data_IF_226425931994
#
_entry.id   IF_226425931994
#
_cell.length_a   1.000
_cell.length_b   1.000
_cell.length_c   1.000
_cell.angle_alpha   90.00
_cell.angle_beta   90.00
_cell.angle_gamma   90.00
#
_symmetry.space_group_name_H-M   'P 1'
#
loop_
_entity.id
_entity.type
_entity.pdbx_description
1 polymer ?
#
# COMPACT_ATOMS: atom_id res chain seq x y z
N UNK A 1 -23.61 74.99 20.19
CA UNK A 1 -22.41 73.45 20.70
C UNK A 1 -23.71 72.34 20.61
N UNK A 2 -23.67 71.66 19.49
CA UNK A 2 -23.95 70.42 19.46
C UNK A 2 -22.76 69.58 19.42
N UNK A 3 -22.72 68.35 20.74
CA UNK A 3 -22.25 67.54 21.00
C UNK A 3 -23.07 65.82 20.50
N UNK A 4 -22.23 65.66 19.24
CA UNK A 4 -22.26 64.21 18.30
C UNK A 4 -21.97 63.38 19.26
N UNK A 5 -22.43 62.81 19.33
CA UNK A 5 -22.72 61.45 20.46
C UNK A 5 -22.49 59.54 19.13
N UNK A 6 -20.99 59.86 18.95
CA UNK A 6 -20.63 58.85 18.03
C UNK A 6 -20.51 57.35 19.05
N UNK A 7 -21.92 56.33 18.80
CA UNK A 7 -21.83 54.75 18.82
C UNK A 7 -20.89 54.38 18.22
N UNK A 8 -19.67 53.60 18.76
CA UNK A 8 -18.95 52.29 18.36
C UNK A 8 -19.95 50.89 18.42
N UNK A 9 -20.59 50.84 17.73
CA UNK A 9 -20.73 49.11 17.37
C UNK A 9 -20.27 48.26 17.26
N UNK A 10 -19.33 47.80 18.57
CA UNK A 10 -18.07 46.38 18.23
C UNK A 10 -18.84 45.31 17.62
N UNK A 11 -18.95 45.01 16.84
CA UNK A 11 -19.23 43.94 16.04
C UNK A 11 -18.12 42.48 16.62
N UNK A 12 -18.09 41.82 17.27
CA UNK A 12 -18.05 40.59 18.14
C UNK A 12 -17.95 39.22 17.00
N UNK A 13 -17.17 39.29 15.67
CA UNK A 13 -16.99 38.41 15.13
C UNK A 13 -16.50 36.95 15.49
N UNK A 14 -17.50 36.19 16.25
CA UNK A 14 -17.17 34.82 16.70
C UNK A 14 -16.68 33.99 15.52
N UNK A 15 -15.58 33.94 15.09
CA UNK A 15 -15.10 32.64 13.96
C UNK A 15 -15.22 31.28 14.65
N UNK A 16 -16.00 30.88 14.16
CA UNK A 16 -16.70 29.65 14.80
C UNK A 16 -15.24 28.74 13.86
N UNK A 17 -14.52 28.40 14.18
CA UNK A 17 -13.56 27.50 13.21
C UNK A 17 -14.51 26.07 12.88
N UNK A 18 -15.60 26.18 12.32
CA UNK A 18 -15.61 24.59 11.95
C UNK A 18 -15.04 23.68 11.32
N UNK A 19 -14.16 23.50 12.06
CA UNK A 19 -13.17 21.65 11.60
C UNK A 19 -13.83 21.16 10.85
N UNK A 20 -13.01 21.15 9.49
CA UNK A 20 -13.39 20.17 8.58
C UNK A 20 -13.32 18.90 8.75
N UNK A 21 -14.49 18.41 8.45
CA UNK A 21 -15.02 16.53 9.11
C UNK A 21 -14.24 16.37 7.84
N UNK A 22 -13.54 15.03 8.10
CA UNK A 22 -12.46 14.32 7.27
C UNK A 22 -13.37 13.58 6.24
N UNK A 23 -13.22 14.10 5.00
CA UNK A 23 -13.76 13.24 3.57
C UNK A 23 -15.04 12.75 3.93
N UNK A 24 -16.25 13.78 4.16
CA UNK A 24 -17.43 13.32 4.49
C UNK A 24 -18.39 12.29 3.50
N UNK A 25 -17.55 12.63 2.40
CA UNK A 25 -18.35 11.70 1.12
C UNK A 25 -16.99 10.64 0.69
N UNK A 26 -16.31 10.04 1.12
CA UNK A 26 -15.78 8.92 0.90
C UNK A 26 -16.39 7.46 0.90
N UNK A 27 -17.64 7.68 1.71
CA UNK A 27 -18.70 6.16 1.63
C UNK A 27 -18.90 6.78 0.20
N UNK A 28 -18.81 7.61 -0.74
CA UNK A 28 -19.49 7.64 -2.13
C UNK A 28 -18.14 6.79 -3.18
N UNK A 29 -17.40 6.34 -2.54
CA UNK A 29 -15.87 6.35 -3.70
C UNK A 29 -16.44 4.88 -4.40
N UNK A 30 -15.18 4.83 -5.41
CA UNK A 30 -15.61 3.62 -6.23
C UNK A 30 -14.57 2.75 -5.28
N UNK A 31 -15.17 1.29 -5.25
CA UNK A 31 -14.36 0.42 -4.92
C UNK A 31 -13.61 -0.81 -5.81
N UNK A 32 -13.15 -1.49 -4.98
CA UNK A 32 -12.28 -2.14 -6.30
C UNK A 32 -13.25 -3.82 -6.61
N UNK A 33 -13.26 -4.31 -4.94
CA UNK A 33 -14.21 -5.99 -5.73
C UNK A 33 -15.43 -5.78 -5.04
N UNK A 34 -15.67 -5.03 -3.72
CA UNK A 34 -17.27 -4.94 -3.94
C UNK A 34 -17.63 -4.45 -4.84
N UNK A 35 -19.72 -4.49 -4.74
CA UNK A 35 -20.06 -3.17 -5.24
C UNK A 35 -20.08 -2.21 -5.06
N UNK A 36 -20.39 -1.18 -3.96
CA UNK A 36 -20.09 -0.16 -3.32
C UNK A 36 -20.71 -0.11 -1.96
N UNK A 37 -20.26 0.93 -1.14
CA UNK A 37 -19.82 1.19 0.20
C UNK A 37 -21.26 1.03 1.06
N UNK A 38 -22.94 1.59 -0.16
CA UNK A 38 -23.83 1.69 0.78
C UNK A 38 -24.22 0.44 1.12
N UNK A 39 -23.92 -0.73 -0.34
CA UNK A 39 -24.40 -2.37 -0.25
C UNK A 39 -23.95 -3.43 0.74
N UNK A 40 -23.07 -2.38 1.84
CA UNK A 40 -22.72 -3.35 2.73
C UNK A 40 -22.53 -2.17 4.21
N UNK A 41 -23.03 -1.05 4.21
CA UNK A 41 -23.61 -0.23 5.15
C UNK A 41 -24.40 -0.77 6.66
N UNK A 42 -23.45 -0.96 7.66
CA UNK A 42 -23.68 -1.69 8.96
C UNK A 42 -25.30 -1.00 9.19
N UNK A 43 -26.04 -1.81 10.38
CA UNK A 43 -26.93 -1.52 10.43
C UNK A 43 -26.69 -0.34 12.05
N UNK A 44 -27.54 0.23 12.23
CA UNK A 44 -27.37 1.49 13.18
C UNK A 44 -27.05 0.87 14.53
N UNK A 45 -25.71 1.81 15.23
CA UNK A 45 -25.50 1.32 16.59
C UNK A 45 -26.52 1.36 17.65
N UNK A 46 -26.00 0.43 18.63
CA UNK A 46 -26.93 1.01 19.88
C UNK A 46 -26.42 1.99 20.81
N UNK A 47 -26.94 2.53 21.93
CA UNK A 47 -26.95 2.91 22.44
C UNK A 47 -25.53 3.28 22.91
N UNK A 48 -24.40 4.04 22.71
CA UNK A 48 -23.49 4.29 23.63
C UNK A 48 -23.10 4.78 25.10
N UNK A 49 -24.55 4.52 26.12
CA UNK A 49 -24.43 5.50 27.11
C UNK A 49 -23.59 4.12 28.33
N UNK A 50 -23.98 3.07 27.87
CA UNK A 50 -23.90 1.90 28.96
C UNK A 50 -22.06 1.73 28.85
N UNK A 51 -21.58 2.29 27.39
CA UNK A 51 -20.25 1.95 27.07
C UNK A 51 -19.57 3.07 27.79
N UNK A 52 -19.93 4.01 27.87
CA UNK A 52 -18.60 5.02 28.94
C UNK A 52 -17.74 4.38 29.46
N UNK A 53 -18.60 3.92 30.54
CA UNK A 53 -18.40 3.26 31.62
C UNK A 53 -17.37 2.27 31.61
N UNK A 54 -17.61 1.11 30.34
CA UNK A 54 -16.05 0.40 30.02
C UNK A 54 -14.66 1.38 29.41
N UNK A 55 -15.53 2.20 28.82
CA UNK A 55 -14.05 3.45 28.39
C UNK A 55 -13.02 3.33 29.53
N UNK A 56 -13.86 4.12 30.46
CA UNK A 56 -13.16 5.13 31.70
C UNK A 56 -12.54 3.42 32.31
N UNK A 57 -13.18 2.69 32.72
CA UNK A 57 -12.25 1.55 33.25
C UNK A 57 -11.27 1.10 32.59
N UNK A 58 -11.62 0.70 31.07
CA UNK A 58 -10.21 0.17 30.43
C UNK A 58 -9.32 1.61 30.53
N UNK A 59 -9.46 2.64 30.65
CA UNK A 59 -8.67 3.62 31.22
C UNK A 59 -7.98 3.79 32.76
N UNK A 60 -8.64 3.30 33.47
CA UNK A 60 -8.11 3.07 34.58
C UNK A 60 -6.86 2.01 34.98
N UNK A 61 -7.55 0.97 33.47
CA UNK A 61 -6.97 -0.25 34.38
C UNK A 61 -5.46 -0.33 33.40
N UNK A 62 -5.08 1.14 32.66
CA UNK A 62 -4.12 0.69 31.76
C UNK A 62 -3.07 1.13 32.64
N UNK A 63 -1.77 -0.30 32.09
CA UNK A 63 -0.79 -0.55 33.05
C UNK A 63 0.53 -0.32 31.65
N UNK A 64 1.81 -0.23 32.12
CA UNK A 64 2.93 0.06 30.79
C UNK A 64 2.59 -1.41 29.36
N UNK A 65 2.01 -2.51 29.58
CA UNK A 65 1.69 -3.27 28.43
C UNK A 65 0.46 -2.42 27.65
N UNK A 66 -0.53 -2.05 28.14
CA UNK A 66 -1.48 -1.05 27.70
C UNK A 66 -1.27 0.26 26.87
N UNK A 67 -0.02 0.90 27.10
CA UNK A 67 0.67 2.19 27.37
C UNK A 67 1.49 1.64 25.72
N UNK A 68 2.10 0.74 25.43
CA UNK A 68 3.11 -0.12 24.47
C UNK A 68 1.70 -0.15 23.64
N UNK A 69 0.68 -0.64 23.24
CA UNK A 69 0.11 -1.01 22.76
C UNK A 69 -0.53 0.53 22.40
N UNK A 70 -1.10 1.00 23.00
CA UNK A 70 -1.67 2.70 22.57
C UNK A 70 -0.42 3.06 21.38
N UNK A 71 0.76 3.13 21.83
CA UNK A 71 1.92 4.10 21.19
C UNK A 71 2.35 3.10 19.47
N UNK A 72 1.91 2.10 19.72
CA UNK A 72 2.02 0.71 18.75
C UNK A 72 1.25 1.28 17.41
N UNK A 73 0.05 0.92 17.66
CA UNK A 73 -0.98 1.63 17.13
C UNK A 73 -1.38 2.59 16.84
N UNK A 74 -0.78 3.68 17.18
CA UNK A 74 -0.95 5.09 16.91
C UNK A 74 -0.36 5.41 15.52
N UNK A 75 1.13 4.99 15.64
CA UNK A 75 2.34 4.77 14.72
C UNK A 75 1.14 4.77 13.34
N UNK A 76 0.86 6.07 12.57
CA UNK A 76 0.78 5.73 10.62
C UNK A 76 -1.10 5.65 11.22
N UNK A 77 -1.55 5.24 9.60
CA UNK A 77 -2.58 5.13 9.56
C UNK A 77 -3.06 3.51 9.99
N UNK A 78 -4.24 3.42 9.60
CA UNK A 78 -4.84 2.11 10.68
C UNK A 78 -4.59 1.39 9.42
N UNK A 79 -4.01 0.63 8.42
CA UNK A 79 -3.28 -0.15 7.75
C UNK A 79 -1.98 -0.17 7.79
N UNK A 80 -1.23 0.54 8.63
CA UNK A 80 0.19 1.05 8.45
C UNK A 80 0.80 -0.33 8.54
N UNK A 81 0.72 -0.87 10.02
CA UNK A 81 1.43 -1.65 10.81
C UNK A 81 1.36 -3.12 9.96
N UNK A 82 0.04 -3.13 9.64
CA UNK A 82 -0.17 -4.62 8.66
C UNK A 82 0.15 -4.59 7.32
N UNK A 83 0.50 -3.53 6.57
CA UNK A 83 1.66 -3.22 5.05
C UNK A 83 2.58 -3.61 5.71
N UNK A 84 3.13 -2.65 6.75
CA UNK A 84 4.41 -3.51 6.96
C UNK A 84 4.74 -5.17 7.51
N UNK A 85 3.66 -5.81 8.22
CA UNK A 85 3.80 -7.08 8.23
C UNK A 85 3.66 -7.48 6.91
N UNK A 86 2.73 -7.35 6.12
CA UNK A 86 2.77 -8.26 4.76
C UNK A 86 4.00 -8.18 3.87
N UNK A 87 4.37 -7.05 3.28
CA UNK A 87 5.54 -6.73 3.09
C UNK A 87 6.75 -7.53 3.43
N UNK A 88 7.06 -7.75 4.81
CA UNK A 88 7.97 -8.76 5.49
C UNK A 88 7.43 -9.76 5.10
N UNK A 89 6.57 -10.31 4.93
CA UNK A 89 5.72 -11.94 4.74
C UNK A 89 6.00 -11.95 3.31
N UNK A 90 5.90 -11.33 2.23
CA UNK A 90 6.05 -11.35 0.82
C UNK A 90 7.45 -11.69 0.38
N UNK A 91 8.25 -10.44 1.28
CA UNK A 91 9.92 -10.85 1.21
C UNK A 91 10.34 -12.14 1.21
N UNK A 92 10.08 -13.00 2.19
CA UNK A 92 10.23 -14.01 3.18
C UNK A 92 9.33 -15.45 2.20
N UNK A 93 8.67 -15.03 2.13
CA UNK A 93 7.90 -16.36 0.95
C UNK A 93 7.45 -15.83 -0.40
N UNK A 94 8.65 -15.68 -1.25
CA UNK A 94 8.20 -15.28 -2.76
C UNK A 94 7.38 -15.89 -3.31
N UNK A 95 6.34 -15.76 -3.14
CA UNK A 95 5.22 -16.65 -4.22
C UNK A 95 4.13 -16.23 -5.01
N UNK A 96 3.61 -16.80 -5.83
CA UNK A 96 2.39 -15.92 -6.77
C UNK A 96 1.16 -15.68 -5.50
N UNK A 97 0.81 -16.38 -4.72
CA UNK A 97 -0.08 -16.22 -3.35
C UNK A 97 0.57 -14.87 -2.01
N UNK A 98 1.64 -14.95 -2.27
CA UNK A 98 2.13 -13.93 -1.57
C UNK A 98 1.92 -12.57 -2.40
N UNK A 99 1.82 -12.75 -3.70
CA UNK A 99 1.92 -11.47 -4.33
C UNK A 99 0.61 -10.89 -4.13
N UNK A 100 -0.41 -12.19 -4.47
CA UNK A 100 -2.22 -11.72 -4.37
C UNK A 100 -2.36 -11.06 -2.69
N UNK A 101 -1.64 -11.79 -1.85
CA UNK A 101 -2.29 -11.13 -0.43
C UNK A 101 -2.03 -10.26 -0.64
N UNK A 102 -0.52 -9.25 -0.64
CA UNK A 102 -0.88 -7.74 -0.55
C UNK A 102 -1.11 -6.94 -1.41
N UNK A 103 -1.70 -7.49 -2.65
CA UNK A 103 -2.70 -6.88 -3.39
C UNK A 103 -3.81 -6.65 -2.22
N UNK A 104 -4.48 -7.91 -1.80
CA UNK A 104 -5.99 -8.00 -1.28
C UNK A 104 -6.00 -7.27 0.21
N UNK A 105 -4.49 -7.41 0.73
CA UNK A 105 -4.58 -6.69 1.78
C UNK A 105 -5.14 -5.19 1.77
N UNK A 106 -4.12 -4.41 0.76
CA UNK A 106 -4.30 -2.84 0.50
C UNK A 106 -5.95 -2.75 -0.80
N UNK A 107 -6.22 -3.63 -1.55
CA UNK A 107 -7.71 -3.51 -1.99
C UNK A 107 -8.79 -3.46 -0.64
N UNK A 108 -8.61 -4.63 -0.02
CA UNK A 108 -9.60 -4.84 1.31
C UNK A 108 -9.82 -3.81 2.44
N UNK A 109 -9.08 -3.00 2.34
CA UNK A 109 -8.69 -2.47 3.66
C UNK A 109 -9.28 -1.01 3.19
N UNK A 110 -9.08 -0.48 1.86
CA UNK A 110 -9.88 0.43 0.89
C UNK A 110 -10.92 0.12 0.83
N UNK A 111 -11.84 -0.83 0.34
CA UNK A 111 -13.11 -0.99 0.14
C UNK A 111 -13.94 -1.13 1.41
N UNK A 112 -13.45 -1.74 2.65
CA UNK A 112 -14.02 -2.00 3.91
C UNK A 112 -13.70 -0.29 4.02
N UNK A 113 -12.71 0.45 3.96
CA UNK A 113 -12.80 1.67 4.55
C UNK A 113 -13.35 2.32 3.84
N UNK A 114 -14.34 2.85 2.98
CA UNK A 114 -14.87 3.14 1.65
C UNK A 114 -16.94 3.17 2.49
N UNK A 115 -16.78 1.48 3.22
CA UNK A 115 -18.30 0.88 3.64
C UNK A 115 -18.25 1.67 5.19
N UNK A 116 -17.20 1.60 5.94
CA UNK A 116 -16.98 2.18 7.10
C UNK A 116 -17.19 3.57 6.97
N UNK A 117 -16.85 4.65 6.19
CA UNK A 117 -16.90 6.24 6.17
C UNK A 117 -18.53 6.22 5.72
N UNK A 118 -19.05 5.49 4.68
CA UNK A 118 -20.41 5.89 4.36
C UNK A 118 -21.28 5.09 5.71
N UNK A 119 -21.14 4.35 6.76
CA UNK A 119 -21.81 4.18 7.76
C UNK A 119 -21.36 5.37 8.41
N UNK A 120 -20.18 5.59 9.03
CA UNK A 120 -19.83 6.76 10.12
C UNK A 120 -20.85 7.92 9.69
N UNK A 121 -20.85 8.37 8.47
CA UNK A 121 -21.51 9.79 7.91
C UNK A 121 -23.12 9.36 8.36
N UNK A 122 -23.69 8.24 7.99
CA UNK A 122 -25.04 7.12 8.00
C UNK A 122 -25.62 7.60 9.47
N UNK A 123 -24.66 7.27 10.20
CA UNK A 123 -25.29 7.40 11.77
C UNK A 123 -24.70 8.49 13.13
N UNK A 124 -23.74 9.23 12.70
CA UNK A 124 -22.73 10.45 12.83
C UNK A 124 -22.81 10.04 14.62
N UNK A 125 -22.25 9.24 15.21
CA UNK A 125 -21.84 8.33 16.50
C UNK A 125 -20.51 9.49 16.63
N UNK A 126 -21.01 10.08 18.18
CA UNK A 126 -19.67 11.16 18.51
C UNK A 126 -19.02 9.58 19.37
N UNK A 127 -17.22 10.38 19.12
CA UNK A 127 -16.32 9.61 19.47
C UNK A 127 -16.60 9.62 21.51
N UNK A 128 -15.72 8.84 22.34
CA UNK A 128 -15.94 8.67 23.49
C UNK A 128 -16.32 10.15 24.25
N UNK A 129 -14.80 10.77 23.62
CA UNK A 129 -14.42 11.73 24.37
C UNK A 129 -15.14 12.67 23.71
N UNK A 130 -15.92 12.96 23.13
CA UNK A 130 -17.20 14.33 22.75
C UNK A 130 -18.01 13.53 23.50
N UNK A 131 -18.63 12.37 23.61
CA UNK A 131 -19.78 12.25 24.51
C UNK A 131 -19.61 12.39 25.66
N UNK A 132 -18.49 12.31 26.58
CA UNK A 132 -17.96 12.28 28.24
C UNK A 132 -16.97 12.93 27.77
N UNK A 133 -17.10 14.29 28.73
CA UNK A 133 -15.49 14.98 29.06
C UNK A 133 -14.60 14.16 30.03
N UNK A 134 -14.92 13.23 31.04
CA UNK A 134 -14.06 12.35 31.43
C UNK A 134 -13.43 11.63 30.84
N UNK A 135 -13.71 10.88 29.70
CA UNK A 135 -13.08 10.09 28.54
C UNK A 135 -11.42 11.06 28.14
N UNK A 136 -10.14 10.57 28.76
CA UNK A 136 -8.86 10.97 28.28
C UNK A 136 -8.88 10.80 26.90
N UNK A 137 -7.97 11.40 25.89
CA UNK A 137 -7.59 11.08 24.42
C UNK A 137 -6.30 11.11 24.49
N UNK A 138 -5.92 9.38 24.47
CA UNK A 138 -4.52 9.13 23.91
C UNK A 138 -4.06 8.78 22.64
N UNK A 139 -4.57 9.19 21.96
CA UNK A 139 -4.31 9.11 20.15
C UNK A 139 -4.52 10.21 19.53
N UNK A 140 -4.34 10.11 17.98
CA UNK A 140 -4.59 11.60 17.15
C UNK A 140 -5.72 11.44 16.98
N UNK A 141 -6.51 12.69 17.15
CA UNK A 141 -7.63 13.41 17.32
C UNK A 141 -8.27 13.14 15.81
N UNK A 142 -9.23 12.16 15.07
CA UNK A 142 -9.52 12.32 13.43
C UNK A 142 -11.15 12.89 13.72
N UNK A 143 -11.26 13.78 13.01
CA UNK A 143 -12.93 14.64 12.81
C UNK A 143 -13.71 13.83 11.76
N UNK A 144 -13.56 12.11 12.66
CA UNK A 144 -14.74 11.58 11.68
C UNK A 144 -16.15 11.24 12.96
N UNK A 145 -16.78 10.44 12.41
CA UNK A 145 -17.98 9.68 13.54
C UNK A 145 -16.72 8.49 14.12
N UNK A 146 -17.12 7.76 15.42
CA UNK A 146 -16.93 6.75 15.68
C UNK A 146 -17.12 5.58 15.32
N UNK A 147 -17.77 5.17 14.88
CA UNK A 147 -18.90 4.06 14.37
C UNK A 147 -18.78 3.89 13.04
N UNK A 148 -18.14 2.67 12.35
CA UNK A 148 -17.68 1.78 13.71
C UNK A 148 -15.80 2.33 13.07
N UNK A 149 -15.37 1.55 14.17
CA UNK A 149 -13.85 2.26 14.27
C UNK A 149 -12.88 1.64 12.86
N UNK A 150 -12.35 2.42 12.83
CA UNK A 150 -11.75 2.60 11.18
C UNK A 150 -10.40 1.65 11.55
N UNK A 151 -9.60 1.56 12.46
CA UNK A 151 -8.81 0.34 13.07
C UNK A 151 -8.56 -0.78 13.21
N UNK A 152 -10.53 -0.79 13.95
CA UNK A 152 -10.72 -2.17 13.69
C UNK A 152 -11.00 -3.05 12.70
N UNK A 153 -11.51 -1.75 11.53
CA UNK A 153 -11.86 -2.05 9.87
C UNK A 153 -10.90 -2.99 9.64
N UNK A 154 -9.42 -2.12 9.96
CA UNK A 154 -8.41 -2.61 8.69
C UNK A 154 -7.55 -4.17 10.17
N UNK A 155 -7.55 -4.08 10.89
CA UNK A 155 -7.40 -5.74 11.71
C UNK A 155 -8.04 -6.59 11.34
N UNK A 156 -9.78 -6.29 11.13
CA UNK A 156 -10.55 -7.58 10.66
C UNK A 156 -10.50 -8.04 9.19
N UNK A 157 -9.82 -6.83 8.25
CA UNK A 157 -9.32 -7.18 6.91
C UNK A 157 -8.15 -8.19 7.13
N UNK A 158 -6.99 -7.36 8.07
CA UNK A 158 -5.54 -7.96 8.03
C UNK A 158 -5.50 -9.18 8.60
N UNK A 159 -5.93 -9.29 9.78
CA UNK A 159 -5.94 -10.89 10.24
C UNK A 159 -6.60 -12.22 9.76
N UNK A 160 -8.09 -11.76 8.54
CA UNK A 160 -8.73 -12.25 7.88
C UNK A 160 -7.57 -12.90 6.83
N UNK A 161 -7.02 -12.12 6.11
CA UNK A 161 -6.28 -11.96 4.65
C UNK A 161 -4.56 -12.88 4.95
N UNK A 162 -4.10 -12.46 6.06
CA UNK A 162 -2.44 -12.82 6.52
C UNK A 162 -3.13 -14.46 6.69
N UNK A 163 -4.15 -14.65 7.92
CA UNK A 163 -4.42 -15.92 8.30
C UNK A 163 -4.84 -17.07 7.30
N UNK A 164 -5.86 -16.27 6.27
CA UNK A 164 -6.04 -17.56 4.65
C UNK A 164 -4.57 -17.43 4.14
N UNK A 165 -3.61 -16.39 3.55
CA UNK A 165 -2.28 -16.82 3.06
C UNK A 165 -1.15 -17.49 4.22
N UNK A 166 -1.02 -16.94 5.04
CA UNK A 166 -0.35 -17.53 5.95
C UNK A 166 -1.21 -18.35 7.21
N UNK A 167 -1.26 -19.56 6.92
CA UNK A 167 -2.22 -20.23 8.08
C UNK A 167 -1.35 -20.25 9.51
N UNK A 168 -0.09 -20.52 9.70
CA UNK A 168 0.56 -20.56 10.62
C UNK A 168 0.68 -19.23 11.35
N UNK A 169 0.27 -18.24 10.62
CA UNK A 169 0.18 -16.85 11.45
C UNK A 169 -1.31 -16.82 11.91
N UNK A 170 -2.22 -17.42 11.76
CA UNK A 170 -3.48 -17.24 11.75
C UNK A 170 -3.89 -16.71 13.47
N UNK A 171 -3.88 -17.41 14.63
CA UNK A 171 -3.90 -17.19 15.69
C UNK A 171 -2.75 -15.61 16.09
N UNK A 172 -1.79 -15.81 16.03
CA UNK A 172 -1.07 -14.51 16.37
C UNK A 172 -1.75 -13.31 15.45
N UNK A 173 -2.41 -13.18 14.13
CA UNK A 173 -2.58 -11.96 13.84
C UNK A 173 -4.00 -11.62 14.38
N UNK A 174 -4.71 -12.82 14.98
CA UNK A 174 -6.12 -12.45 15.24
C UNK A 174 -5.85 -11.85 17.06
N UNK A 175 -4.89 -12.32 17.40
CA UNK A 175 -4.59 -11.55 19.01
C UNK A 175 -4.03 -10.29 18.90
N UNK A 176 -2.97 -9.97 17.88
CA UNK A 176 -2.67 -8.93 17.17
C UNK A 176 -4.41 -7.92 17.42
N UNK A 177 -4.99 -8.40 16.17
CA UNK A 177 -6.30 -7.60 16.37
C UNK A 177 -7.08 -7.12 17.58
N UNK A 178 -6.94 -8.50 18.30
CA UNK A 178 -8.02 -8.16 19.85
C UNK A 178 -6.89 -7.23 20.51
N UNK A 179 -5.75 -7.11 20.73
CA UNK A 179 -5.12 -6.12 21.48
C UNK A 179 -5.13 -4.67 20.64
N UNK A 180 -5.23 -4.45 19.47
CA UNK A 180 -5.33 -2.99 18.32
C UNK A 180 -6.87 -2.89 19.14
N UNK A 181 -7.69 -3.83 19.17
CA UNK A 181 -9.11 -3.20 19.72
C UNK A 181 -8.93 -3.20 20.81
N UNK A 182 -8.41 -3.29 21.90
CA UNK A 182 -8.49 -3.20 23.23
C UNK A 182 -8.23 -1.67 23.44
N UNK A 183 -7.26 -1.27 22.48
CA UNK A 183 -6.43 0.25 22.29
C UNK A 183 -6.81 0.89 22.26
N UNK A 184 -7.62 0.38 21.09
CA UNK A 184 -8.55 2.09 20.55
C UNK A 184 -9.67 2.60 21.52
N UNK A 185 -10.16 1.30 22.46
CA UNK A 185 -11.35 1.77 23.61
C UNK A 185 -10.18 2.47 24.45
N UNK A 186 -9.07 1.79 24.62
CA UNK A 186 -8.18 2.69 26.47
C UNK A 186 -7.68 4.21 25.79
N UNK A 187 -7.50 4.20 24.67
CA UNK A 187 -7.20 5.59 23.86
C UNK A 187 -8.31 6.99 23.70
N UNK A 188 -9.25 6.11 24.50
CA UNK A 188 -11.00 7.31 24.03
C UNK A 188 -11.03 7.16 23.38
N UNK A 189 -10.86 6.85 21.93
CA UNK A 189 -11.22 7.26 20.64
C UNK A 189 -12.63 5.82 19.77
N UNK A 190 -12.65 5.14 20.46
CA UNK A 190 -13.78 4.06 19.92
C UNK A 190 -14.49 3.73 21.15
N UNK A 191 -15.46 2.74 21.09
CA UNK A 191 -16.61 2.36 22.20
C UNK A 191 -16.22 0.95 21.70
N UNK A 192 -16.58 -0.07 22.52
CA UNK A 192 -16.35 -1.29 22.30
C UNK A 192 -17.29 -2.08 21.29
N UNK A 193 -18.53 -1.40 20.78
CA UNK A 193 -19.47 -2.03 19.84
C UNK A 193 -18.47 -1.13 18.41
N UNK A 194 -17.82 0.04 18.47
CA UNK A 194 -17.52 0.52 17.68
C UNK A 194 -16.19 -0.74 17.09
N UNK A 195 -15.61 -0.89 17.74
CA UNK A 195 -14.28 -1.70 17.42
C UNK A 195 -14.74 -2.77 17.26
N UNK A 196 -15.76 -3.75 17.91
CA UNK A 196 -16.28 -4.90 17.47
C UNK A 196 -17.24 -5.26 15.84
N UNK A 197 -17.59 -4.15 15.39
CA UNK A 197 -18.61 -3.48 14.22
C UNK A 197 -17.59 -3.46 13.26
N UNK A 198 -16.42 -2.88 13.40
CA UNK A 198 -15.59 -3.06 13.02
C UNK A 198 -14.54 -3.81 11.86
N UNK A 199 -14.37 -4.59 13.27
CA UNK A 199 -13.80 -6.08 12.99
C UNK A 199 -14.18 -6.75 12.26
N UNK A 200 -15.61 -6.82 12.54
CA UNK A 200 -16.70 -8.19 11.83
C UNK A 200 -16.44 -7.17 10.41
N UNK A 201 -17.02 -6.07 10.21
CA UNK A 201 -16.72 -5.38 8.87
C UNK A 201 -15.47 -5.60 8.11
N UNK A 202 -14.85 -5.43 8.55
CA UNK A 202 -13.03 -6.10 7.84
C UNK A 202 -13.18 -7.37 7.22
N UNK A 203 -13.15 -8.03 8.57
CA UNK A 203 -13.29 -9.55 7.97
C UNK A 203 -14.12 -10.00 6.94
N UNK A 204 -15.54 -9.39 6.99
CA UNK A 204 -16.82 -9.68 5.70
C UNK A 204 -16.37 -9.25 4.46
N UNK A 205 -15.62 -7.92 4.46
CA UNK A 205 -15.10 -7.43 3.18
C UNK A 205 -13.93 -8.26 2.62
N UNK A 206 -13.13 -8.60 3.45
CA UNK A 206 -11.96 -9.64 3.77
C UNK A 206 -12.37 -11.28 2.35
N UNK A 207 -13.15 -11.40 3.15
CA UNK A 207 -13.76 -12.75 2.90
C UNK A 207 -14.57 -12.90 1.65
N UNK A 208 -15.10 -11.92 0.92
CA UNK A 208 -15.68 -11.65 -0.47
C UNK A 208 -14.62 -11.50 -1.00
N UNK A 209 -13.69 -10.57 -0.67
CA UNK A 209 -12.55 -10.61 -1.53
C UNK A 209 -11.74 -11.77 -2.21
N UNK A 210 -11.15 -12.85 -1.09
CA UNK A 210 -10.68 -14.12 -1.33
C UNK A 210 -11.31 -14.15 -2.26
N UNK A 211 -12.90 -14.73 -1.88
CA UNK A 211 -14.03 -15.42 -3.18
C UNK A 211 -13.97 -14.91 -3.93
N UNK A 212 -13.70 -13.96 -4.49
CA UNK A 212 -13.58 -12.77 -5.80
C UNK A 212 -12.32 -13.46 -6.88
N UNK A 213 -11.13 -13.58 -5.81
CA UNK A 213 -10.08 -13.72 -6.34
C UNK A 213 -9.19 -15.32 -6.54
N UNK A 214 -10.57 -16.23 -5.86
CA UNK A 214 -9.45 -17.18 -6.02
C UNK A 214 -8.83 -17.82 -7.19
N UNK A 215 -9.44 -17.60 -8.59
CA UNK A 215 -8.99 -17.85 -9.71
C UNK A 215 -8.30 -17.18 -10.35
N UNK A 216 -7.03 -15.90 -9.50
CA UNK A 216 -6.13 -15.21 -9.51
C UNK A 216 -4.98 -15.28 -10.19
N UNK A 217 -4.37 -16.33 -9.15
CA UNK A 217 -3.41 -17.21 -9.43
C UNK A 217 -3.81 -18.55 -10.18
N UNK A 218 -2.47 -18.81 -11.00
CA UNK A 218 -2.83 -20.24 -12.24
C UNK A 218 -2.53 -20.95 -11.04
N UNK A 219 -3.66 -22.00 -11.34
CA UNK A 219 -3.12 -24.09 -11.12
C UNK A 219 -2.56 -24.57 -12.15
N UNK A 220 -1.39 -23.75 -12.92
CA UNK A 220 -1.27 -24.23 -13.93
C UNK A 220 0.84 -24.52 -13.64
N UNK A 221 0.72 -25.82 -13.13
CA UNK A 221 2.08 -26.32 -13.18
C UNK A 221 3.60 -25.89 -14.09
N UNK A 222 4.52 -25.53 -14.03
CA UNK A 222 5.54 -25.08 -14.67
C UNK A 222 5.82 -26.70 -15.59
N UNK A 223 6.21 -26.87 -16.80
CA UNK A 223 6.46 -27.96 -17.43
C UNK A 223 8.10 -28.52 -17.11
N UNK A 224 8.56 -27.66 -16.50
CA UNK A 224 9.90 -28.16 -16.43
C UNK A 224 11.22 -27.66 -17.41
N UNK A 225 10.44 -27.47 -18.94
CA UNK A 225 11.13 -27.34 -19.97
C UNK A 225 12.04 -26.18 -20.13
N UNK A 226 13.32 -26.11 -19.92
CA UNK A 226 14.35 -25.00 -20.19
C UNK A 226 14.38 -24.76 -21.69
N UNK A 227 14.36 -23.54 -22.23
CA UNK A 227 14.88 -23.48 -23.53
C UNK A 227 15.72 -23.12 -23.91
N UNK A 228 16.65 -23.67 -25.15
CA UNK A 228 18.29 -23.39 -24.83
C UNK A 228 18.14 -22.61 -26.14
N UNK A 229 19.51 -21.91 -26.27
CA UNK A 229 20.07 -21.12 -27.28
C UNK A 229 20.97 -19.98 -27.01
N UNK A 230 21.50 -19.55 -28.39
CA UNK A 230 22.35 -18.32 -27.78
C UNK A 230 20.93 -16.98 -26.84
N UNK A 231 21.65 -16.31 -26.00
CA UNK A 231 21.02 -15.09 -25.50
C UNK A 231 20.05 -15.47 -24.26
N UNK A 232 19.77 -17.11 -23.96
CA UNK A 232 18.96 -17.57 -23.90
C UNK A 232 19.32 -18.01 -22.46
N UNK A 233 18.36 -17.44 -20.93
CA UNK A 233 18.74 -18.02 -19.80
C UNK A 233 19.10 -19.26 -19.36
N UNK A 234 20.12 -19.57 -18.90
CA UNK A 234 20.55 -21.37 -18.87
C UNK A 234 21.00 -21.86 -17.45
N UNK A 235 19.84 -20.81 -16.25
CA UNK A 235 19.93 -20.87 -14.82
C UNK A 235 18.97 -22.21 -14.70
N UNK A 236 19.22 -22.81 -13.44
CA UNK A 236 18.57 -23.66 -12.49
C UNK A 236 17.24 -23.41 -11.84
N UNK A 237 16.05 -24.21 -11.84
CA UNK A 237 15.09 -24.08 -10.72
C UNK A 237 14.87 -22.43 -11.02
N UNK A 238 14.00 -22.26 -12.21
CA UNK A 238 13.28 -20.71 -12.20
C UNK A 238 12.18 -20.36 -10.98
N UNK A 239 12.14 -19.39 -11.03
CA UNK A 239 11.44 -18.88 -9.76
C UNK A 239 10.21 -17.95 -10.23
N UNK A 240 8.99 -18.17 -9.98
CA UNK A 240 7.77 -17.87 -10.83
C UNK A 240 7.41 -17.93 -11.84
N UNK A 241 7.71 -19.12 -12.65
CA UNK A 241 7.50 -19.52 -14.27
C UNK A 241 6.38 -19.20 -15.04
N UNK A 242 5.20 -19.92 -13.59
CA UNK A 242 3.93 -19.44 -14.67
C UNK A 242 3.21 -17.70 -14.11
N UNK A 243 4.03 -17.30 -13.18
CA UNK A 243 3.37 -15.72 -13.02
C UNK A 243 2.90 -14.87 -13.96
N UNK A 244 3.30 -14.98 -15.18
CA UNK A 244 2.55 -14.27 -16.30
C UNK A 244 0.66 -15.27 -16.70
N UNK A 245 0.79 -16.17 -16.35
CA UNK A 245 -0.57 -16.81 -16.44
C UNK A 245 -1.55 -16.20 -15.67
N UNK A 246 -0.89 -15.98 -14.29
CA UNK A 246 -2.02 -14.98 -13.36
C UNK A 246 -2.87 -14.04 -13.78
N UNK A 247 -4.12 -13.78 -13.32
CA UNK A 247 -4.68 -13.10 -13.81
C UNK A 247 -4.28 -11.56 -13.14
N UNK A 248 -4.03 -10.30 -14.05
CA UNK A 248 -4.31 -9.16 -13.43
C UNK A 248 -5.41 -8.16 -12.76
N UNK A 249 -5.31 -7.18 -12.23
CA UNK A 249 -6.32 -6.36 -11.46
C UNK A 249 -6.64 -5.10 -12.47
N UNK A 250 -6.03 -4.38 -13.32
CA UNK A 250 -6.56 -3.74 -14.17
C UNK A 250 -6.18 -3.98 -15.58
N UNK A 251 -4.66 -4.61 -15.77
CA UNK A 251 -4.21 -4.99 -17.40
C UNK A 251 -5.37 -5.99 -17.56
N UNK A 252 -5.82 -5.85 -19.00
CA UNK A 252 -6.79 -6.82 -19.73
C UNK A 252 -5.83 -8.09 -20.26
N UNK A 253 -4.74 -8.09 -19.94
CA UNK A 253 -3.91 -9.80 -19.84
C UNK A 253 -2.37 -8.94 -19.67
N UNK A 254 -1.36 -10.44 -18.73
CA UNK A 254 -0.80 -9.99 -18.33
C UNK A 254 0.47 -9.55 -19.58
N UNK A 255 0.53 -9.78 -20.73
CA UNK A 255 1.14 -9.59 -22.18
C UNK A 255 0.73 -7.82 -23.05
N UNK A 256 -0.46 -7.24 -21.86
CA UNK A 256 -0.31 -6.01 -22.84
C UNK A 256 0.04 -4.68 -22.94
N UNK A 257 1.30 -4.75 -22.00
CA UNK A 257 2.40 -3.67 -22.56
C UNK A 257 3.86 -4.59 -22.32
N UNK A 258 3.86 -6.14 -22.85
CA UNK A 258 5.19 -7.00 -23.08
C UNK A 258 6.17 -5.70 -24.08
N UNK A 259 7.41 -6.02 -23.41
CA UNK A 259 8.17 -5.13 -24.70
C UNK A 259 8.68 -6.03 -25.93
N UNK A 260 9.09 -5.50 -26.62
CA UNK A 260 9.28 -6.30 -27.95
C UNK A 260 10.58 -7.06 -27.53
N UNK A 261 11.29 -8.08 -28.42
CA UNK A 261 12.48 -9.01 -27.97
C UNK A 261 13.37 -8.29 -27.57
N UNK A 262 14.46 -8.81 -26.70
CA UNK A 262 15.42 -7.99 -26.02
C UNK A 262 16.64 -7.99 -27.49
N UNK A 263 17.59 -7.37 -27.33
CA UNK A 263 18.58 -7.52 -28.94
C UNK A 263 19.90 -8.11 -28.66
N UNK A 264 21.03 -8.43 -29.13
CA UNK A 264 21.68 -8.64 -28.99
C UNK A 264 22.49 -7.87 -27.68
N UNK A 265 22.98 -8.37 -27.09
CA UNK A 265 23.80 -8.23 -26.01
C UNK A 265 25.33 -8.14 -26.05
N UNK A 266 25.84 -8.43 -26.82
CA UNK A 266 27.37 -7.95 -27.29
C UNK A 266 27.83 -6.69 -26.67
N UNK A 267 27.19 -5.59 -27.58
CA UNK A 267 27.57 -4.00 -27.30
C UNK A 267 27.78 -3.63 -25.64
N UNK A 268 26.14 -4.33 -25.20
CA UNK A 268 25.96 -4.10 -23.38
C UNK A 268 26.87 -4.59 -22.64
N UNK A 269 27.17 -6.10 -22.85
CA UNK A 269 28.42 -6.92 -22.48
C UNK A 269 29.61 -6.37 -22.47
N UNK A 270 30.27 -5.74 -23.31
CA UNK A 270 31.46 -4.31 -23.32
C UNK A 270 31.53 -3.36 -22.47
N UNK A 271 30.28 -2.96 -22.73
CA UNK A 271 29.85 -1.63 -21.62
C UNK A 271 30.29 -2.54 -20.02
N UNK A 272 29.28 -3.76 -20.09
CA UNK A 272 29.60 -3.70 -17.86
C UNK A 272 30.88 -4.38 -17.91
N UNK A 273 31.89 -4.92 -18.96
CA UNK A 273 33.22 -4.64 -18.69
C UNK A 273 34.52 -4.06 -18.64
N UNK A 274 33.81 -2.75 -19.11
CA UNK A 274 34.29 -1.65 -19.53
C UNK A 274 33.89 -1.13 -17.57
N UNK A 275 33.33 -0.71 -16.78
CA UNK A 275 32.52 0.01 -16.15
C UNK A 275 33.26 -0.13 -14.87
N UNK A 276 33.88 1.05 -14.37
CA UNK A 276 34.51 1.21 -13.70
C UNK A 276 33.75 1.48 -12.50
N UNK A 277 33.53 0.72 -11.29
CA UNK A 277 33.00 0.94 -9.84
C UNK A 277 33.36 1.88 -9.18
N UNK A 278 33.05 2.46 -8.97
CA UNK A 278 33.14 3.61 -7.52
C UNK A 278 32.47 3.33 -6.42
N UNK A 279 32.79 3.72 -5.41
CA UNK A 279 32.38 3.66 -3.87
C UNK A 279 31.01 3.94 -4.44
N UNK A 280 30.73 4.86 -4.99
CA UNK A 280 28.92 5.59 -4.98
C UNK A 280 28.68 4.39 -5.73
N UNK A 281 28.57 3.62 -7.21
CA UNK A 281 28.09 3.00 -7.58
C UNK A 281 27.78 1.59 -6.95
N UNK A 282 28.79 1.04 -6.11
CA UNK A 282 28.73 0.16 -5.05
C UNK A 282 28.02 0.31 -4.49
N UNK A 283 27.58 1.32 -3.74
CA UNK A 283 27.17 1.90 -2.19
C UNK A 283 25.24 1.83 -2.47
N UNK A 284 25.29 1.95 -4.31
CA UNK A 284 23.90 2.44 -5.30
C UNK A 284 23.48 1.08 -5.51
N UNK A 285 24.22 0.47 -5.84
CA UNK A 285 24.13 -1.55 -5.94
C UNK A 285 23.42 -2.39 -4.95
N UNK A 286 24.48 -2.16 -3.79
CA UNK A 286 23.87 -2.66 -2.59
C UNK A 286 22.95 -2.26 -1.75
N UNK A 287 22.43 -0.65 -1.82
CA UNK A 287 20.72 -0.09 -1.56
C UNK A 287 19.75 -0.80 -2.04
N UNK A 288 19.84 -0.90 -3.40
CA UNK A 288 18.51 -1.14 -3.85
C UNK A 288 18.73 -2.66 -3.99
N UNK A 289 19.74 -3.67 -3.68
CA UNK A 289 19.32 -4.51 -3.50
C UNK A 289 18.88 -5.63 -2.11
N UNK A 290 18.95 -4.54 -0.91
CA UNK A 290 18.81 -5.52 0.25
C UNK A 290 17.57 -4.24 0.79
N UNK A 291 16.61 -3.34 0.13
CA UNK A 291 15.93 -2.82 0.75
C UNK A 291 14.31 -2.58 -0.33
N UNK A 292 13.22 -3.10 0.49
CA UNK A 292 12.00 -2.71 -0.01
C UNK A 292 12.01 -0.90 -0.25
N UNK A 293 12.36 -0.72 -1.58
CA UNK A 293 12.60 0.95 -1.81
C UNK A 293 11.35 1.56 -1.72
N UNK A 294 10.15 0.99 -2.52
CA UNK A 294 9.25 1.31 -2.64
C UNK A 294 8.26 1.39 -1.50
N UNK A 295 7.84 -0.07 -0.68
CA UNK A 295 7.12 0.37 0.41
C UNK A 295 7.54 1.19 1.46
N UNK A 296 8.97 1.65 1.71
CA UNK A 296 9.37 2.36 2.76
C UNK A 296 9.07 3.34 2.17
N UNK A 297 9.71 4.03 0.72
CA UNK A 297 9.08 5.64 0.29
C UNK A 297 7.59 5.62 0.67
N UNK A 298 6.24 4.60 0.15
CA UNK A 298 4.96 4.91 0.38
C UNK A 298 5.21 5.28 1.98
N UNK A 299 5.38 4.34 2.67
CA UNK A 299 4.95 4.53 4.30
C UNK A 299 5.57 6.01 4.25
N UNK A 300 6.56 6.85 4.46
CA UNK A 300 7.43 7.40 4.34
C UNK A 300 6.62 8.88 4.03
N UNK A 301 5.70 8.63 3.00
CA UNK A 301 5.08 9.70 1.97
C UNK A 301 3.88 9.95 2.49
N UNK A 302 3.44 9.09 3.35
CA UNK A 302 2.40 9.02 3.80
C UNK A 302 1.86 9.65 5.72
N UNK A 303 3.34 9.62 6.43
CA UNK A 303 4.01 10.23 7.46
C UNK A 303 4.35 11.88 6.90
N UNK A 304 4.71 11.75 6.12
CA UNK A 304 5.66 13.27 5.44
C UNK A 304 3.58 13.96 5.31
N UNK A 305 3.02 13.57 4.79
CA UNK A 305 1.89 14.50 4.33
C UNK A 305 0.76 14.01 5.73
N UNK A 306 0.68 13.72 6.53
CA UNK A 306 0.03 13.83 7.73
C UNK A 306 -1.51 12.71 7.62
N UNK A 307 -1.26 12.02 6.66
CA UNK A 307 -2.45 11.15 5.48
C UNK A 307 -2.76 9.58 7.26
N UNK A 308 -1.80 9.91 7.54
CA UNK A 308 -2.12 9.35 9.20
C UNK A 308 -4.10 9.20 9.80
N UNK A 309 -3.55 11.29 9.45
CA UNK A 309 -5.28 11.56 10.03
C UNK A 309 -6.23 11.54 9.09
N UNK A 310 -5.86 11.04 7.93
CA UNK A 310 -6.70 10.80 6.61
C UNK A 310 -6.64 9.39 6.45
N UNK A 311 -7.80 8.54 6.99
CA UNK A 311 -7.88 7.41 6.71
C UNK A 311 -8.19 6.69 5.45
N UNK A 312 -9.27 7.89 4.50
CA UNK A 312 -9.55 7.13 3.56
C UNK A 312 -8.51 7.10 2.27
N UNK A 313 -7.81 8.39 2.40
CA UNK A 313 -6.37 8.89 1.56
C UNK A 313 -5.51 7.76 1.56
N UNK A 314 -5.28 7.70 3.00
CA UNK A 314 -4.11 6.75 3.32
C UNK A 314 -4.21 4.89 2.77
N UNK A 315 -5.88 4.77 2.82
CA UNK A 315 -6.23 3.78 2.67
C UNK A 315 -6.25 3.20 0.77
N UNK A 316 -6.68 4.39 0.78
CA UNK A 316 -6.26 4.62 -1.26
C UNK A 316 -5.19 4.52 -1.56
N UNK A 317 -4.17 5.24 -1.52
CA UNK A 317 -2.71 5.42 -1.67
C UNK A 317 -2.24 4.01 -1.25
N UNK A 318 -2.52 3.08 -0.20
CA UNK A 318 -1.90 1.44 -0.11
C UNK A 318 -2.51 0.85 -1.17
N UNK A 319 -4.01 0.86 -1.30
CA UNK A 319 -4.33 0.18 -2.63
C UNK A 319 -4.23 0.24 -3.71
N UNK A 320 -3.79 0.99 -4.14
CA UNK A 320 -3.20 1.70 -5.52
C UNK A 320 -2.01 1.22 -5.72
N UNK A 321 -0.90 1.28 -4.79
CA UNK A 321 0.36 0.86 -4.76
C UNK A 321 -0.16 -0.91 -4.55
N UNK A 322 -0.44 -1.41 -3.66
CA UNK A 322 -0.59 -2.85 -4.03
C UNK A 322 -1.31 -3.45 -5.57
N UNK A 323 -2.42 -2.31 -5.85
CA UNK A 323 -2.70 -3.06 -7.46
C UNK A 323 -1.37 -2.73 -8.38
N UNK A 324 -0.85 -1.61 -8.29
CA UNK A 324 0.21 -1.72 -9.12
C UNK A 324 1.09 -2.59 -9.16
N UNK A 325 1.92 -2.52 -7.80
CA UNK A 325 2.96 -3.75 -7.75
C UNK A 325 2.30 -5.16 -8.35
N UNK A 326 1.39 -5.35 -8.40
CA UNK A 326 0.59 -6.89 -8.25
C UNK A 326 0.64 -6.65 -10.06
N UNK A 327 0.58 -5.66 -10.18
CA UNK A 327 0.22 -6.17 -12.20
C UNK A 327 1.49 -5.86 -12.77
N UNK A 328 2.41 -5.13 -12.39
CA UNK A 328 3.62 -5.10 -12.66
C UNK A 328 4.95 -6.29 -12.32
N UNK A 329 3.99 -7.12 -11.11
CA UNK A 329 4.90 -8.31 -10.96
C UNK A 329 4.58 -9.21 -11.89
N UNK A 330 2.91 -9.64 -12.51
CA UNK A 330 2.65 -10.25 -13.35
C UNK A 330 3.14 -9.94 -14.99
N UNK A 331 3.10 -8.30 -15.42
CA UNK A 331 3.50 -8.29 -16.46
C UNK A 331 4.61 -8.60 -16.61
N UNK A 332 5.68 -8.06 -15.84
CA UNK A 332 7.33 -8.58 -15.89
C UNK A 332 7.86 -9.81 -16.11
N UNK A 333 7.05 -10.79 -14.99
CA UNK A 333 7.18 -12.02 -15.30
C UNK A 333 6.37 -12.94 -16.21
N UNK A 334 5.38 -12.85 -16.79
CA UNK A 334 5.24 -12.77 -18.48
C UNK A 334 6.20 -12.26 -19.40
N UNK A 335 6.72 -11.02 -19.54
CA UNK A 335 7.63 -10.97 -20.01
C UNK A 335 8.97 -11.59 -19.95
N UNK A 336 9.64 -12.09 -18.85
CA UNK A 336 10.58 -12.33 -18.65
C UNK A 336 10.52 -13.91 -19.15
N UNK A 337 9.52 -14.86 -18.98
CA UNK A 337 9.14 -16.14 -19.66
C UNK A 337 9.03 -16.34 -21.02
N UNK A 338 8.41 -15.42 -21.35
CA UNK A 338 8.30 -14.98 -23.12
C UNK A 338 9.80 -15.12 -23.86
N UNK A 339 10.68 -14.13 -23.54
CA UNK A 339 11.76 -13.83 -24.09
C UNK A 339 12.86 -14.76 -23.35
N UNK A 340 13.24 -15.39 -22.27
CA UNK A 340 14.13 -15.84 -21.28
C UNK A 340 15.22 -15.11 -21.33
N UNK A 341 15.39 -14.19 -21.57
CA UNK A 341 16.91 -13.26 -21.83
C UNK A 341 18.18 -13.81 -20.68
N UNK A 342 18.99 -13.79 -21.48
CA UNK A 342 19.97 -13.89 -20.79
C UNK A 342 20.50 -13.26 -19.77
N UNK A 343 21.75 -13.52 -18.57
CA UNK A 343 22.14 -12.78 -17.55
C UNK A 343 23.63 -12.18 -18.34
N UNK A 344 24.28 -11.18 -17.68
CA UNK A 344 25.57 -10.87 -17.91
C UNK A 344 26.15 -11.97 -17.65
N UNK A 345 26.44 -12.04 -16.31
CA UNK A 345 27.17 -13.64 -15.82
C UNK A 345 26.94 -15.03 -16.52
N UNK A 346 25.86 -14.93 -17.19
CA UNK A 346 26.00 -16.63 -17.96
C UNK A 346 26.06 -16.29 -19.20
N UNK A 347 26.29 -14.77 -19.88
CA UNK A 347 26.92 -14.18 -21.74
C UNK A 347 28.15 -14.66 -21.30
N UNK A 348 28.94 -14.27 -19.92
CA UNK A 348 30.35 -13.94 -19.85
C UNK A 348 30.47 -14.76 -18.77
N UNK A 349 30.74 -16.25 -18.76
CA UNK A 349 30.70 -16.82 -17.81
C UNK A 349 32.26 -16.42 -16.53
N UNK A 350 32.87 -15.29 -17.55
CA UNK A 350 33.91 -14.39 -16.72
C UNK A 350 33.80 -13.94 -15.75
N UNK A 351 32.71 -12.88 -15.76
CA UNK A 351 32.06 -11.78 -15.53
C UNK A 351 31.28 -12.07 -14.06
N UNK A 352 32.25 -10.99 -13.10
CA UNK A 352 31.33 -11.49 -12.01
C UNK A 352 30.64 -10.27 -11.50
N UNK A 353 28.80 -10.28 -10.80
CA UNK A 353 28.51 -9.49 -10.63
C UNK A 353 28.66 -8.76 -9.62
N UNK A 354 28.76 -7.80 -9.06
CA UNK A 354 28.61 -7.16 -7.13
C UNK A 354 27.07 -7.87 -6.56
N UNK A 355 26.33 -8.24 -6.67
CA UNK A 355 25.55 -9.10 -6.05
C UNK A 355 24.81 -10.70 -6.76
N UNK A 356 24.62 -11.31 -5.85
CA UNK A 356 24.22 -12.73 -6.73
C UNK A 356 23.52 -12.53 -7.63
N UNK A 357 23.37 -13.06 -9.10
CA UNK A 357 22.30 -13.45 -9.81
C UNK A 357 21.09 -13.83 -9.61
N UNK A 358 19.64 -13.25 -9.49
CA UNK A 358 18.56 -14.02 -8.77
C UNK A 358 17.95 -15.06 -10.46
N UNK A 359 17.57 -16.19 -9.73
CA UNK A 359 17.68 -17.32 -10.56
C UNK A 359 15.98 -17.18 -11.70
N UNK A 360 15.73 -16.62 -12.03
CA UNK A 360 15.35 -15.97 -13.07
C UNK A 360 15.72 -14.77 -14.46
N UNK A 361 15.13 -15.15 -15.58
CA UNK A 361 15.67 -13.95 -16.91
C UNK A 361 15.82 -13.00 -16.54
N UNK A 362 16.68 -12.40 -17.47
CA UNK A 362 17.45 -11.27 -17.49
C UNK A 362 16.06 -9.92 -17.46
N UNK A 363 15.54 -10.21 -19.02
CA UNK A 363 14.73 -9.07 -19.67
C UNK A 363 13.43 -9.26 -19.28
N UNK A 364 12.76 -8.48 -19.55
CA UNK A 364 13.15 -6.94 -18.83
C UNK A 364 13.85 -6.87 -16.73
N UNK A 365 14.49 -6.36 -16.38
CA UNK A 365 14.41 -5.98 -15.17
C UNK A 365 13.23 -5.64 -14.38
N UNK A 366 12.91 -6.38 -13.54
CA UNK A 366 12.19 -6.37 -12.17
C UNK A 366 12.06 -5.33 -11.48
N UNK A 367 13.62 -5.07 -10.71
CA UNK A 367 13.46 -3.35 -10.06
C UNK A 367 13.05 -2.48 -10.70
N UNK A 368 13.87 -2.49 -12.18
CA UNK A 368 13.50 -1.34 -13.04
C UNK A 368 11.75 -1.06 -13.58
N UNK A 369 11.03 -2.31 -13.37
CA UNK A 369 10.20 -2.07 -13.52
C UNK A 369 9.06 -1.59 -12.11
N UNK A 370 9.20 -2.23 -11.08
CA UNK A 370 8.58 -1.34 -9.94
C UNK A 370 9.21 0.60 -9.86
N UNK A 371 10.50 0.31 -10.45
CA UNK A 371 11.16 1.81 -10.10
C UNK A 371 9.94 2.63 -11.35
N UNK A 372 9.92 1.77 -12.43
CA UNK A 372 9.01 2.69 -13.43
C UNK A 372 7.54 2.98 -13.03
N UNK A 373 7.07 2.25 -12.00
CA UNK A 373 5.93 2.00 -11.19
C UNK A 373 5.91 3.09 -10.49
N UNK A 374 6.88 3.45 -8.95
CA UNK A 374 7.11 4.19 -8.48
C UNK A 374 7.15 5.90 -9.01
N UNK A 375 7.63 5.78 -9.99
CA UNK A 375 7.98 7.05 -10.51
C UNK A 375 6.59 8.18 -11.02
N UNK A 376 5.46 7.16 -11.43
CA UNK A 376 4.34 7.46 -12.33
C UNK A 376 3.40 7.52 -11.06
N UNK A 377 3.35 6.54 -10.37
CA UNK A 377 1.74 6.47 -9.34
C UNK A 377 2.34 7.10 -8.38
N UNK A 378 3.56 7.52 -7.94
CA UNK A 378 4.08 8.54 -7.02
C UNK A 378 3.95 9.77 -6.94
N UNK A 379 4.17 10.08 -7.96
CA UNK A 379 4.20 11.35 -8.52
C UNK A 379 2.94 12.21 -8.97
N UNK A 380 1.83 11.11 -9.01
CA UNK A 380 0.13 11.38 -9.41
C UNK A 380 -0.19 11.35 -7.58
N UNK A 381 0.50 10.31 -6.62
CA UNK A 381 -0.11 10.67 -5.38
C UNK A 381 0.41 11.52 -4.41
N UNK A 382 1.55 11.91 -4.54
CA UNK A 382 2.60 13.38 -4.22
C UNK A 382 3.17 14.16 -5.21
N UNK A 383 2.47 15.09 -5.69
CA UNK A 383 3.05 15.81 -7.03
C UNK A 383 3.90 16.70 -6.57
N UNK A 384 3.95 17.24 -5.71
CA UNK A 384 5.14 18.18 -5.07
C UNK A 384 6.60 17.39 -4.98
N UNK A 385 6.68 16.15 -4.84
CA UNK A 385 7.84 15.49 -4.54
C UNK A 385 8.36 14.40 -6.14
N UNK A 386 8.15 14.99 -7.30
CA UNK A 386 7.34 14.17 -8.79
C UNK A 386 9.34 14.38 -8.70
N UNK A 387 10.40 14.84 -8.54
CA UNK A 387 12.06 14.95 -8.61
C UNK A 387 12.03 13.88 -7.74
N UNK A 388 11.56 13.90 -6.77
CA UNK A 388 12.11 12.82 -6.02
C UNK A 388 11.98 11.03 -6.43
N UNK A 389 10.78 11.12 -7.08
CA UNK A 389 10.25 9.74 -7.30
C UNK A 389 11.03 9.14 -8.77
N UNK A 390 11.33 10.38 -9.47
CA UNK A 390 12.04 10.39 -11.09
C UNK A 390 13.40 9.98 -10.73
N UNK A 391 14.18 11.23 -9.30
CA UNK A 391 15.50 10.13 -8.52
C UNK A 391 15.65 8.90 -8.50
N UNK A 392 14.65 8.44 -7.48
CA UNK A 392 14.51 7.37 -6.75
C UNK A 392 14.13 5.93 -8.31
N UNK A 393 13.46 6.37 -9.41
CA UNK A 393 13.58 5.51 -10.64
C UNK A 393 14.80 5.21 -11.64
N UNK A 394 15.43 6.44 -11.47
CA UNK A 394 16.46 6.12 -12.39
C UNK A 394 17.92 5.83 -11.54
N UNK A 395 18.01 6.34 -10.04
CA UNK A 395 18.65 5.49 -9.41
C UNK A 395 18.70 3.86 -9.01
N UNK A 396 17.49 3.59 -9.56
CA UNK A 396 17.17 2.24 -8.74
C UNK A 396 17.24 1.23 -9.96
N UNK A 397 17.00 2.02 -10.94
CA UNK A 397 17.27 1.28 -12.93
C UNK A 397 18.77 0.69 -12.53
N UNK A 398 19.41 2.28 -12.73
CA UNK A 398 20.70 2.19 -13.02
C UNK A 398 21.56 0.97 -11.60
N UNK A 399 21.55 1.01 -10.68
CA UNK A 399 22.03 0.26 -9.56
C UNK A 399 22.03 -1.08 -10.00
N UNK A 400 20.67 -1.90 -10.78
CA UNK A 400 20.87 -2.81 -11.30
C UNK A 400 22.01 -3.37 -12.54
N UNK A 401 21.77 -2.30 -13.03
CA UNK A 401 23.68 -2.38 -14.13
C UNK A 401 24.85 -2.36 -13.51
N UNK A 402 24.53 -1.28 -12.20
CA UNK A 402 25.68 -0.86 -11.44
C UNK A 402 26.34 -2.60 -10.88
N UNK A 403 25.22 -3.22 -10.50
CA UNK A 403 25.46 -4.78 -9.72
C UNK A 403 25.86 -5.81 -10.64
N UNK A 404 25.84 -5.27 -12.08
CA UNK A 404 26.46 -6.11 -12.99
C UNK A 404 25.38 -7.74 -13.31
N UNK A 405 24.09 -6.99 -12.55
CA UNK A 405 23.50 -8.71 -13.16
C UNK A 405 21.77 -8.03 -14.39
N UNK A 406 21.89 -7.08 -14.89
CA UNK A 406 21.26 -6.60 -16.12
C UNK A 406 21.95 -5.71 -16.65
N UNK A 407 21.67 -5.85 -18.15
CA UNK A 407 22.28 -4.94 -19.32
C UNK A 407 21.41 -3.78 -19.15
N UNK A 408 21.38 -2.58 -19.93
CA UNK A 408 21.04 -0.94 -19.94
C UNK A 408 19.71 -2.03 -20.73
N UNK A 409 19.18 -2.06 -21.75
CA UNK A 409 17.99 -2.18 -22.35
C UNK A 409 17.44 -3.05 -21.21
N UNK A 410 17.42 -3.99 -20.37
CA UNK A 410 16.87 -4.99 -19.55
C UNK A 410 15.87 -4.13 -18.37
N UNK A 411 17.09 -2.69 -18.18
CA UNK A 411 16.82 -1.97 -16.93
C UNK A 411 15.64 -0.64 -17.89
N UNK A 412 15.72 -0.64 -18.94
CA UNK A 412 14.97 0.48 -20.01
C UNK A 412 13.58 -0.25 -20.40
N UNK A 413 13.31 -1.28 -20.76
CA UNK A 413 12.55 -1.85 -20.83
C UNK A 413 11.25 -1.73 -19.83
N UNK A 414 12.26 -2.59 -18.42
CA UNK A 414 11.50 -2.54 -16.92
C UNK A 414 11.08 -0.95 -16.69
N UNK A 415 11.76 -0.34 -16.99
CA UNK A 415 11.42 1.45 -16.33
C UNK A 415 9.82 1.48 -17.32
N UNK A 416 9.88 1.21 -18.65
CA UNK A 416 8.48 1.77 -19.36
C UNK A 416 7.51 0.98 -19.27
N UNK A 417 7.76 -0.57 -19.17
CA UNK A 417 6.96 -1.33 -18.50
C UNK A 417 6.20 -0.66 -17.26
N UNK A 418 7.00 -0.45 -16.42
CA UNK A 418 6.00 -0.13 -14.98
C UNK A 418 5.86 1.61 -15.18
N UNK A 419 6.23 2.13 -15.32
CA UNK A 419 5.41 3.36 -16.34
C UNK A 419 3.94 3.44 -16.72
N UNK A 420 3.93 2.23 -18.05
CA UNK A 420 2.79 2.01 -18.66
C UNK A 420 1.83 1.69 -17.37
N UNK A 421 2.28 0.53 -16.63
CA UNK A 421 1.19 -0.17 -15.82
C UNK A 421 0.79 0.64 -14.81
N UNK A 422 1.32 1.68 -14.08
CA UNK A 422 0.75 2.82 -13.45
C UNK A 422 0.19 3.91 -14.06
N UNK A 423 0.55 4.07 -15.20
CA UNK A 423 -1.06 4.68 -15.88
C UNK A 423 -2.38 4.14 -16.13
N UNK A 424 -1.84 2.96 -16.75
CA UNK A 424 -3.19 1.99 -16.18
C UNK A 424 -4.21 2.04 -15.22
N UNK A 425 -3.34 1.71 -14.06
CA UNK A 425 -4.02 1.79 -12.55
C UNK A 425 -4.77 3.53 -12.07
N UNK A 426 -3.48 4.18 -12.72
CA UNK A 426 -4.28 5.88 -12.77
C UNK A 426 -5.68 6.09 -13.46
N UNK A 427 -5.37 5.40 -14.65
CA UNK A 427 -6.39 5.50 -15.77
C UNK A 427 -7.77 5.02 -15.13
N UNK A 428 -7.43 3.59 -14.19
CA UNK A 428 -9.26 3.08 -13.82
C UNK A 428 -9.86 3.55 -12.83
N UNK A 429 -8.56 4.70 -11.91
CA UNK A 429 -9.45 5.27 -10.68
C UNK A 429 -9.67 6.84 -10.91
N UNK A 430 -9.02 7.06 -12.15
CA UNK A 430 -9.13 8.86 -12.27
C UNK A 430 -11.15 8.93 -12.33
N UNK A 431 -11.67 8.77 -11.66
CA UNK A 431 -13.08 9.53 -11.20
C UNK A 431 -13.85 8.33 -10.50
N UNK A 432 -12.68 7.64 -9.61
CA UNK A 432 -13.44 7.18 -8.60
C UNK A 432 -14.25 7.88 -7.33
N UNK A 433 -14.28 9.19 -7.44
CA UNK A 433 -14.86 9.98 -6.17
C UNK A 433 -13.81 10.44 -5.12
N UNK A 434 -13.19 10.08 -5.41
CA UNK A 434 -11.82 10.75 -4.12
C UNK A 434 -11.33 12.12 -5.13
N UNK A 435 -11.60 12.53 -5.91
CA UNK A 435 -11.54 13.73 -6.54
C UNK A 435 -10.54 14.88 -6.57
N UNK A 436 -9.44 14.66 -7.05
CA UNK A 436 -8.41 16.07 -7.12
C UNK A 436 -7.97 15.80 -5.70
N UNK A 437 -6.55 16.02 -5.77
CA UNK A 437 -5.59 16.52 -5.34
C UNK A 437 -5.70 18.09 -4.07
N UNK A 438 -6.43 17.83 -4.22
CA UNK A 438 -6.73 19.38 -2.79
C UNK A 438 -6.63 18.68 -1.80
N UNK A 439 -6.80 17.55 -1.18
CA UNK A 439 -6.31 16.91 0.06
C UNK A 439 -4.63 16.98 -0.23
N UNK A 440 -3.70 16.85 -0.58
CA UNK A 440 -2.38 16.30 -0.58
C UNK A 440 -1.09 17.50 -1.09
N UNK A 441 -1.86 18.83 -1.10
CA UNK A 441 -0.88 20.26 -1.44
C UNK A 441 -0.79 19.96 0.02
N UNK A 442 1.10 21.10 0.12
CA UNK A 442 1.61 21.52 0.40
C UNK A 442 1.20 21.86 2.11
N UNK A 443 -0.24 22.39 2.67
CA UNK A 443 -0.98 23.35 3.76
C UNK A 443 -0.98 21.63 4.61
N UNK A 444 -0.34 20.37 4.03
CA UNK A 444 -0.57 19.30 5.12
C UNK A 444 0.77 19.31 5.54
N UNK A 445 1.67 19.88 5.30
CA UNK A 445 3.53 19.45 5.34
C UNK A 445 3.55 20.40 6.57
N UNK A 446 2.84 21.36 7.40
CA UNK A 446 2.69 22.26 8.03
C UNK A 446 2.21 21.67 9.54
N UNK A 447 2.95 21.00 9.75
CA UNK A 447 2.53 20.69 11.49
C UNK A 447 3.73 19.96 12.09
#
# INVERSE_FOLDING_TARGET
MKKSFTFIVSVLLISVQLQAQTEPTAGNWKTWLISSGKDYRLLAPSSYKEEIAQVLARQQALDSAGWQQIIYWNAGAPGYRWHEMIDKLWTNDLSNNGALANMLLGTAIYDATVVAWDTKYAYNRPRPYVADKRVKVYAPKIESPSYPCEHSVAAGVASTIIGHFFPKLADSVNHMAERLMSSRIAAGVAFPSDTRAGFELGKAIALKEIERTKDFVTKTEWDKKLPQGPGVWNGKNPMFPTAGLCKTMVLESASQYRPGPPPDFAKEMDELRNFKQTFRSSANAFHYASQNTGADLLHKKIFEYNLHLNPPRAARAYALAAVSIYDCFIACFDAKYAYWGIRPDQYDTTYHPLVPTPPFPGYPSGHATMSGMIEVLYSYLFPTDRAIFQKVAKDGAESRFQAGIHFRTDNEAGLELGRKVAAAVIKKVKNDGADNNSGLTQQNRKH
#
